data_IF_901939636872
#
_entry.id   IF_901939636872
#
_cell.length_a   1.000
_cell.length_b   1.000
_cell.length_c   1.000
_cell.angle_alpha   90.00
_cell.angle_beta   90.00
_cell.angle_gamma   90.00
#
_symmetry.space_group_name_H-M   'P 1'
#
loop_
_entity.id
_entity.type
_entity.pdbx_description
1 polymer ?
#
# COMPACT_ATOMS: atom_id res chain seq x y z
N UNK A 1 -16.37 32.78 37.55
CA UNK A 1 -16.33 31.58 37.26
C UNK A 1 -16.28 31.86 35.73
N UNK A 2 -15.27 31.41 34.81
CA UNK A 2 -15.08 31.42 33.39
C UNK A 2 -14.18 30.39 33.52
N UNK A 3 -15.18 29.72 32.56
CA UNK A 3 -14.84 28.25 31.89
C UNK A 3 -13.67 28.90 30.80
N UNK A 4 -12.57 28.16 31.14
CA UNK A 4 -11.67 28.71 29.92
C UNK A 4 -11.68 27.46 28.79
N UNK A 5 -12.03 28.08 27.26
CA UNK A 5 -12.33 27.04 26.51
C UNK A 5 -11.21 27.28 25.68
N UNK A 6 -10.29 26.23 26.30
CA UNK A 6 -9.03 26.26 25.39
C UNK A 6 -9.99 25.00 23.73
N UNK A 7 -9.60 25.85 22.77
CA UNK A 7 -10.16 25.18 21.91
C UNK A 7 -8.84 24.44 21.10
N UNK A 8 -9.68 23.44 20.24
CA UNK A 8 -9.07 22.41 20.47
C UNK A 8 -7.65 22.82 19.13
N UNK A 9 -6.19 22.84 19.25
CA UNK A 9 -5.18 23.68 18.70
C UNK A 9 -5.32 22.75 17.28
N UNK A 10 -4.76 23.33 16.38
CA UNK A 10 -4.03 23.37 14.95
C UNK A 10 -3.21 21.40 14.64
N UNK A 11 -2.80 21.65 15.74
CA UNK A 11 -1.98 20.34 15.48
C UNK A 11 -2.97 18.97 16.25
N UNK A 12 -3.44 19.93 16.98
CA UNK A 12 -4.36 18.44 17.62
C UNK A 12 -5.45 18.07 16.72
N UNK A 13 -5.84 18.50 15.98
CA UNK A 13 -6.96 18.48 14.48
C UNK A 13 -6.22 17.70 13.60
N UNK A 14 -5.16 18.18 13.30
CA UNK A 14 -4.26 17.25 12.29
C UNK A 14 -4.10 15.73 13.11
N UNK A 15 -3.34 15.96 14.34
CA UNK A 15 -3.08 14.39 14.90
C UNK A 15 -4.99 13.70 14.61
N UNK A 16 -6.31 13.95 15.65
CA UNK A 16 -7.09 13.48 15.52
C UNK A 16 -7.60 12.61 13.62
N UNK A 17 -7.62 13.87 12.97
CA UNK A 17 -8.00 13.43 11.19
C UNK A 17 -7.05 12.76 10.89
N UNK A 18 -6.02 12.35 11.50
CA UNK A 18 -5.06 10.98 10.91
C UNK A 18 -5.15 9.66 11.56
N UNK A 19 -5.45 9.60 13.31
CA UNK A 19 -5.82 9.00 14.03
C UNK A 19 -6.95 8.43 13.81
N UNK A 20 -8.19 8.52 13.13
CA UNK A 20 -9.57 8.71 12.47
C UNK A 20 -8.86 8.24 11.11
N UNK A 21 -8.07 8.65 9.93
CA UNK A 21 -8.49 7.99 9.26
C UNK A 21 -7.47 6.58 9.27
N UNK A 22 -6.29 6.86 9.85
CA UNK A 22 -5.46 4.96 10.28
C UNK A 22 -6.48 4.36 10.82
N UNK A 23 -7.55 4.38 12.03
CA UNK A 23 -8.80 3.92 12.26
C UNK A 23 -9.78 3.20 11.22
N UNK A 24 -9.54 3.94 10.67
CA UNK A 24 -10.99 3.55 9.64
C UNK A 24 -10.13 2.71 8.29
N UNK A 25 -9.01 2.56 8.09
CA UNK A 25 -8.17 2.06 6.91
C UNK A 25 -8.17 0.63 7.84
N UNK A 26 -7.83 0.99 9.46
CA UNK A 26 -7.57 -0.32 9.39
C UNK A 26 -8.95 -1.39 9.92
N UNK A 27 -9.61 -0.70 10.75
CA UNK A 27 -11.09 -1.93 10.82
C UNK A 27 -11.84 -2.11 9.08
N UNK A 28 -11.71 -1.14 8.12
CA UNK A 28 -12.17 -1.59 6.73
C UNK A 28 -11.27 -1.99 5.93
N UNK A 29 -10.01 -2.38 6.17
CA UNK A 29 -9.15 -2.79 4.66
C UNK A 29 -7.73 -4.11 6.20
N UNK A 30 -6.95 -3.53 6.69
CA UNK A 30 -5.76 -3.85 7.55
C UNK A 30 -6.56 -5.27 7.87
N UNK A 31 -7.02 -5.03 9.12
CA UNK A 31 -7.82 -6.29 10.05
C UNK A 31 -8.56 -7.35 9.13
N UNK A 32 -9.69 -7.08 8.31
CA UNK A 32 -10.38 -7.97 7.52
C UNK A 32 -9.07 -8.56 6.57
N UNK A 33 -8.15 -8.25 5.67
CA UNK A 33 -7.24 -9.01 4.99
C UNK A 33 -6.18 -9.40 6.00
N UNK A 34 -5.71 -8.98 7.02
CA UNK A 34 -5.17 -9.49 7.64
C UNK A 34 -5.73 -11.52 8.34
N UNK A 35 -6.63 -11.10 8.80
CA UNK A 35 -7.58 -11.91 8.70
C UNK A 35 -7.90 -13.18 8.15
N UNK A 36 -7.99 -12.78 6.95
CA UNK A 36 -8.22 -14.19 5.82
C UNK A 36 -7.19 -14.55 5.63
N UNK A 37 -6.03 -13.76 5.89
CA UNK A 37 -4.60 -14.60 5.12
C UNK A 37 -4.65 -15.69 6.21
N UNK A 38 -4.98 -14.91 7.95
CA UNK A 38 -4.72 -16.26 8.39
C UNK A 38 -5.09 -17.47 8.43
N UNK A 39 -6.14 -17.24 8.08
CA UNK A 39 -7.38 -18.42 8.04
C UNK A 39 -6.44 -19.11 6.63
N UNK A 40 -6.56 -18.46 5.62
CA UNK A 40 -6.07 -18.80 4.04
C UNK A 40 -4.94 -19.83 4.11
N UNK A 41 -3.94 -18.92 4.98
CA UNK A 41 -2.46 -19.50 5.23
C UNK A 41 -2.70 -20.94 5.75
N UNK A 42 -3.33 -21.15 6.72
CA UNK A 42 -4.02 -22.97 6.79
C UNK A 42 -3.75 -23.77 5.57
N UNK A 43 -4.40 -23.72 4.78
CA UNK A 43 -5.14 -24.37 3.33
C UNK A 43 -4.04 -23.97 2.32
N UNK A 44 -3.67 -23.01 1.93
CA UNK A 44 -2.52 -22.36 1.13
C UNK A 44 -1.26 -21.60 0.93
N UNK A 45 -0.29 -21.44 0.60
CA UNK A 45 0.70 -20.16 0.24
C UNK A 45 -0.08 -19.08 0.33
N UNK A 46 0.37 -18.42 1.29
CA UNK A 46 -0.39 -17.30 1.19
C UNK A 46 0.67 -16.12 1.01
N UNK A 47 0.11 -14.77 0.23
CA UNK A 47 1.02 -13.61 0.20
C UNK A 47 0.54 -12.31 0.51
N UNK A 48 1.27 -11.47 1.62
CA UNK A 48 0.47 -10.13 1.70
C UNK A 48 1.65 -8.59 1.35
N UNK A 49 0.66 -7.68 0.91
CA UNK A 49 1.50 -6.94 0.57
C UNK A 49 1.17 -5.49 1.83
N UNK A 50 1.63 -4.36 1.60
CA UNK A 50 1.25 -2.86 1.76
C UNK A 50 1.87 -2.21 0.84
N UNK A 51 0.60 -1.13 0.17
CA UNK A 51 0.90 -0.30 -0.96
C UNK A 51 1.25 1.09 0.06
N UNK A 52 2.75 1.89 -0.14
CA UNK A 52 2.88 2.77 0.22
C UNK A 52 3.41 3.88 -0.73
N UNK A 53 3.18 3.69 -2.11
CA UNK A 53 3.86 4.29 -3.04
C UNK A 53 2.73 5.59 -3.84
N UNK A 54 3.06 6.49 -4.18
CA UNK A 54 2.47 7.49 -4.95
C UNK A 54 2.74 7.82 -5.89
N UNK A 55 2.46 8.01 -7.50
CA UNK A 55 3.22 9.07 -8.20
C UNK A 55 4.17 9.98 -7.79
N UNK A 56 5.01 10.19 -7.98
CA UNK A 56 6.67 11.06 -7.97
C UNK A 56 6.02 12.60 -8.04
N UNK A 57 5.00 13.25 -8.64
CA UNK A 57 4.42 14.36 -9.22
C UNK A 57 3.33 14.53 -7.76
N UNK A 58 2.86 13.27 -7.22
CA UNK A 58 1.70 13.76 -6.38
C UNK A 58 2.31 13.28 -5.15
N UNK A 59 3.32 13.20 -4.80
CA UNK A 59 3.84 12.67 -3.18
C UNK A 59 3.88 14.28 -2.35
N UNK A 60 3.42 15.25 -3.04
CA UNK A 60 3.26 16.59 -1.96
C UNK A 60 1.46 16.47 -1.89
N UNK A 61 0.86 16.30 -2.69
CA UNK A 61 -0.65 15.63 -2.32
C UNK A 61 -1.29 14.82 -1.79
N UNK A 62 0.17 13.47 -1.71
CA UNK A 62 -0.78 12.59 -1.12
C UNK A 62 0.65 12.11 0.08
N UNK A 63 1.15 13.26 0.77
CA UNK A 63 2.10 13.09 1.92
C UNK A 63 2.06 12.68 3.26
N UNK A 64 0.43 12.48 3.17
CA UNK A 64 -0.50 11.87 4.13
C UNK A 64 -0.83 10.34 4.26
N UNK A 65 -0.63 9.77 3.31
CA UNK A 65 -0.62 8.58 2.66
C UNK A 65 -1.23 8.42 1.35
N UNK A 66 -1.33 7.43 0.93
CA UNK A 66 -1.65 6.98 -0.63
C UNK A 66 -3.48 6.66 -0.39
N UNK A 67 -4.52 7.19 -1.31
CA UNK A 67 -5.60 6.93 -1.89
C UNK A 67 -5.83 5.19 -2.07
N UNK A 68 -7.32 4.49 -1.43
CA UNK A 68 -7.69 3.24 -1.90
C UNK A 68 -7.34 3.29 -3.22
N UNK A 69 -7.01 2.30 -3.70
CA UNK A 69 -6.69 2.00 -5.04
C UNK A 69 -5.59 2.31 -6.29
N UNK A 70 -4.92 3.43 -5.34
CA UNK A 70 -3.65 3.70 -6.37
C UNK A 70 -2.52 2.72 -6.52
N UNK A 71 -3.07 1.52 -5.98
CA UNK A 71 -1.83 0.46 -6.69
C UNK A 71 -2.59 -0.27 -7.61
N UNK A 72 -3.15 0.34 -8.00
CA UNK A 72 -4.29 -0.63 -9.50
C UNK A 72 -3.18 -0.74 -10.89
N UNK A 73 -2.74 0.93 -11.08
CA UNK A 73 -1.93 0.76 -12.57
C UNK A 73 -0.76 0.29 -12.24
N UNK A 74 0.14 0.20 -11.21
CA UNK A 74 1.04 -0.43 -10.97
C UNK A 74 0.88 -1.90 -11.03
N UNK A 75 0.31 -2.15 -10.32
CA UNK A 75 0.38 -4.15 -10.32
C UNK A 75 -0.66 -4.37 -12.19
N UNK A 76 -1.21 -3.83 -12.09
CA UNK A 76 -1.29 -3.57 -13.71
C UNK A 76 -0.60 -3.38 -14.90
N UNK A 77 0.47 -2.75 -14.25
CA UNK A 77 1.37 -2.04 -15.21
C UNK A 77 0.90 -1.15 -16.49
N UNK A 78 0.26 -0.55 -15.63
CA UNK A 78 -0.99 0.49 -17.04
C UNK A 78 -1.07 2.37 -16.44
N UNK A 79 0.65 2.29 -15.78
CA UNK A 79 0.78 3.90 -15.46
C UNK A 79 0.64 4.75 -16.76
N UNK A 80 0.76 4.32 -17.92
CA UNK A 80 0.73 5.04 -18.93
C UNK A 80 -0.24 5.32 -19.40
N UNK A 81 -1.33 4.72 -19.25
CA UNK A 81 -2.84 4.95 -19.95
C UNK A 81 -3.78 5.09 -18.72
N UNK A 82 -3.55 5.11 -17.42
CA UNK A 82 -4.41 5.29 -15.86
C UNK A 82 -4.80 6.69 -16.62
N UNK A 83 -5.73 7.43 -16.41
CA UNK A 83 -6.52 8.71 -15.97
C UNK A 83 -5.54 9.71 -15.32
N UNK A 84 -5.07 8.64 -13.76
CA UNK A 84 -4.54 9.25 -12.69
C UNK A 84 -3.14 9.47 -12.80
N UNK A 85 -2.60 9.02 -13.83
CA UNK A 85 -0.89 8.50 -13.48
C UNK A 85 -0.73 9.05 -15.12
N UNK A 86 -0.57 8.97 -16.55
CA UNK A 86 -0.99 8.92 -17.48
C UNK A 86 0.21 10.10 -17.96
N UNK A 87 -0.41 11.39 -17.76
CA UNK A 87 0.20 12.74 -17.86
C UNK A 87 1.33 12.73 -16.91
N UNK A 88 1.32 12.32 -15.72
CA UNK A 88 2.23 12.91 -14.52
C UNK A 88 3.37 11.73 -14.79
N UNK A 89 3.06 10.51 -15.24
CA UNK A 89 4.36 9.50 -14.73
C UNK A 89 5.46 9.86 -15.27
N UNK A 90 6.72 9.73 -14.17
CA UNK A 90 8.12 9.64 -14.42
C UNK A 90 8.81 8.49 -14.83
N UNK A 91 9.76 8.19 -14.83
CA UNK A 91 10.65 7.24 -15.29
C UNK A 91 10.47 5.73 -13.83
N UNK A 92 10.92 7.27 -12.64
CA UNK A 92 10.52 5.96 -11.46
C UNK A 92 9.73 5.45 -11.22
N UNK A 93 8.62 5.96 -11.68
CA UNK A 93 7.20 5.51 -11.62
C UNK A 93 6.62 4.01 -12.47
N UNK A 94 7.32 4.16 -13.44
CA UNK A 94 7.01 3.19 -14.71
C UNK A 94 8.27 1.84 -14.17
N UNK A 95 9.06 2.17 -13.38
CA UNK A 95 10.03 1.14 -13.00
C UNK A 95 9.46 0.18 -11.96
N UNK A 96 8.80 1.00 -11.28
CA UNK A 96 7.90 0.07 -10.13
C UNK A 96 6.68 -0.59 -10.32
N UNK A 97 5.98 0.19 -11.52
CA UNK A 97 5.04 -0.42 -12.43
C UNK A 97 5.48 -2.09 -12.90
N UNK A 98 6.77 -1.54 -13.32
CA UNK A 98 7.12 -2.58 -14.02
C UNK A 98 7.73 -4.12 -12.86
N UNK A 99 8.11 -3.33 -11.81
CA UNK A 99 8.79 -4.82 -11.15
C UNK A 99 7.65 -5.07 -10.35
N UNK A 100 6.87 -4.55 -9.79
CA UNK A 100 5.47 -4.29 -9.00
C UNK A 100 4.47 -5.89 -10.16
N UNK A 101 4.73 -5.06 -11.35
CA UNK A 101 3.57 -6.08 -12.30
C UNK A 101 4.66 -7.61 -12.28
N UNK A 102 5.78 -7.35 -12.10
CA UNK A 102 6.92 -9.05 -12.55
C UNK A 102 5.82 -9.89 -11.70
N UNK A 103 6.16 -9.45 -10.15
CA UNK A 103 5.50 -10.21 -9.20
C UNK A 103 4.28 -11.07 -8.81
N UNK A 104 3.05 -10.27 -9.77
CA UNK A 104 1.95 -11.16 -9.86
C UNK A 104 2.22 -11.63 -11.34
N UNK A 105 2.49 -11.12 -12.25
CA UNK A 105 2.93 -11.94 -13.79
C UNK A 105 3.65 -13.23 -13.06
N UNK A 106 4.20 -13.57 -12.48
CA UNK A 106 4.84 -14.68 -11.94
C UNK A 106 4.10 -15.44 -10.54
N UNK A 107 3.58 -14.87 -9.92
CA UNK A 107 2.60 -15.35 -9.16
C UNK A 107 1.58 -15.85 -10.18
N UNK A 108 0.88 -15.53 -11.20
CA UNK A 108 0.24 -16.00 -11.76
C UNK A 108 0.74 -17.23 -12.67
N UNK A 109 1.63 -17.58 -13.28
CA UNK A 109 2.91 -18.42 -14.10
C UNK A 109 2.93 -19.21 -13.40
N UNK A 110 3.26 -18.99 -11.89
CA UNK A 110 4.05 -20.56 -11.24
C UNK A 110 3.45 -20.57 -9.77
N UNK A 111 2.37 -19.80 -9.33
CA UNK A 111 1.84 -20.41 -7.90
C UNK A 111 3.15 -19.41 -6.75
N UNK A 112 3.94 -18.80 -7.05
CA UNK A 112 5.09 -18.25 -6.22
C UNK A 112 5.35 -16.71 -6.93
N UNK A 113 5.09 -15.31 -5.72
CA UNK A 113 5.35 -14.16 -6.44
C UNK A 113 6.85 -14.00 -6.62
N UNK A 114 7.57 -14.14 -7.18
CA UNK A 114 9.15 -13.45 -7.51
C UNK A 114 9.15 -12.30 -8.83
N UNK A 115 10.25 -11.33 -7.92
CA UNK A 115 11.08 -10.73 -9.54
C UNK A 115 11.95 -10.54 -9.02
N UNK A 116 12.67 -10.53 -10.66
CA UNK A 116 14.07 -10.57 -10.43
C UNK A 116 14.69 -9.22 -9.92
N UNK A 117 15.92 -9.22 -8.73
CA UNK A 117 16.88 -8.42 -8.89
C UNK A 117 15.84 -7.43 -7.58
N UNK A 118 15.14 -8.24 -6.95
CA UNK A 118 13.52 -7.73 -5.97
C UNK A 118 14.00 -8.25 -5.02
N UNK A 119 12.79 -7.77 -3.57
CA UNK A 119 12.87 -8.93 -2.20
C UNK A 119 12.18 -9.85 -2.74
N UNK A 120 12.57 -11.11 -1.72
CA UNK A 120 11.56 -12.17 -1.94
C UNK A 120 10.70 -11.49 -1.41
N UNK A 121 9.26 -11.76 -1.72
CA UNK A 121 8.06 -12.12 -0.79
C UNK A 121 7.46 -13.07 -0.02
N UNK A 122 7.61 -12.83 1.38
CA UNK A 122 7.53 -13.76 2.16
C UNK A 122 6.25 -14.52 1.97
N UNK A 123 5.97 -16.06 2.07
CA UNK A 123 5.01 -16.62 2.68
C UNK A 123 4.45 -16.10 4.02
N UNK A 124 2.90 -15.59 3.92
CA UNK A 124 2.65 -15.28 4.97
C UNK A 124 2.75 -16.90 6.45
N UNK A 125 2.80 -16.15 7.50
CA UNK A 125 2.44 -17.76 8.56
C UNK A 125 1.90 -16.51 9.70
N UNK A 126 1.06 -17.16 10.07
CA UNK A 126 0.39 -16.37 11.48
C UNK A 126 0.87 -16.29 12.17
N UNK A 127 0.83 -15.04 12.90
CA UNK A 127 2.04 -14.82 13.88
C UNK A 127 3.31 -14.45 13.69
N UNK A 128 3.34 -14.78 12.44
CA UNK A 128 4.91 -14.32 11.75
C UNK A 128 4.59 -12.54 10.95
N UNK A 129 4.35 -11.93 11.24
CA UNK A 129 4.01 -10.04 10.03
C UNK A 129 4.96 -10.29 8.84
N UNK A 130 5.09 -10.92 7.74
CA UNK A 130 5.76 -10.92 6.78
C UNK A 130 5.34 -9.75 6.08
N UNK A 131 5.20 -8.77 5.57
CA UNK A 131 4.10 -7.98 4.44
C UNK A 131 5.23 -7.38 3.96
N UNK A 132 5.55 -7.93 2.16
CA UNK A 132 5.95 -7.07 1.40
C UNK A 132 5.35 -5.15 1.23
N UNK A 133 6.28 -4.32 1.38
CA UNK A 133 5.82 -2.77 1.33
C UNK A 133 6.69 -2.49 0.17
N UNK A 134 4.93 -2.30 -0.85
CA UNK A 134 5.43 -1.58 -2.32
C UNK A 134 5.88 0.08 -1.77
N UNK A 135 7.30 0.62 -1.67
CA UNK A 135 6.97 1.84 -1.38
C UNK A 135 8.30 2.60 -2.56
N UNK A 136 8.81 3.71 -2.18
CA UNK A 136 9.71 4.35 -3.06
C UNK A 136 10.99 3.09 -3.35
N UNK A 137 11.20 2.32 -2.38
CA UNK A 137 11.78 0.77 -2.37
C UNK A 137 10.96 -0.23 -1.98
N UNK A 138 10.87 -0.85 -2.90
CA UNK A 138 10.27 -2.52 -2.32
C UNK A 138 11.13 -2.68 -1.23
N UNK A 139 10.52 -3.35 -0.29
CA UNK A 139 11.35 -3.96 1.16
C UNK A 139 10.27 -4.81 1.62
#
# INVERSE_FOLDING_TARGET
MGEDQQGVSERDREFIARAVAQATRDLAFTMPVRWIADRHSVRAPTWRYYFDYTAVKERSKYANGVPHGAEVPYFLNTVDIFEGTKDIATAEDRELARRTSDYVFDFARTGTPAASGSPAWANHQTRQDRTLIFADAIT
#
